data_IF_244309629402
#
_entry.id   IF_244309629402
#
_cell.length_a   1.000
_cell.length_b   1.000
_cell.length_c   1.000
_cell.angle_alpha   90.00
_cell.angle_beta   90.00
_cell.angle_gamma   90.00
#
_symmetry.space_group_name_H-M   'P 1'
#
loop_
_entity.id
_entity.type
_entity.pdbx_description
1 polymer ?
#
# COMPACT_ATOMS: atom_id res chain seq x y z
N UNK A 1 54.63 -72.89 9.93
CA UNK A 1 54.62 -71.57 9.43
C UNK A 1 53.51 -70.66 10.23
N UNK A 2 54.09 -69.85 10.89
CA UNK A 2 53.45 -69.05 11.99
C UNK A 2 53.54 -67.25 11.40
N UNK A 3 52.92 -66.65 11.59
CA UNK A 3 52.09 -65.77 11.15
C UNK A 3 51.92 -65.01 12.57
N UNK A 4 52.97 -63.71 12.28
CA UNK A 4 53.41 -62.84 13.19
C UNK A 4 52.29 -61.41 13.04
N UNK A 5 51.65 -60.99 14.05
CA UNK A 5 50.39 -60.29 14.21
C UNK A 5 50.77 -58.70 15.08
N UNK A 6 51.32 -57.65 14.00
CA UNK A 6 51.49 -56.53 14.25
C UNK A 6 50.51 -55.40 15.48
N UNK A 7 51.01 -55.15 16.64
CA UNK A 7 50.38 -54.13 17.18
C UNK A 7 50.07 -52.70 16.99
N UNK A 8 49.42 -51.96 16.86
CA UNK A 8 49.39 -50.55 16.85
C UNK A 8 48.95 -50.21 18.16
N UNK A 9 49.93 -49.48 18.54
CA UNK A 9 49.90 -48.82 19.73
C UNK A 9 49.22 -47.43 19.42
N UNK A 10 47.88 -46.93 19.26
CA UNK A 10 47.61 -45.68 18.99
C UNK A 10 47.49 -44.67 20.56
N UNK A 11 48.63 -43.93 20.11
CA UNK A 11 49.06 -42.82 21.69
C UNK A 11 48.06 -41.82 21.00
N UNK A 12 46.91 -41.34 22.52
CA UNK A 12 46.10 -40.63 22.00
C UNK A 12 46.69 -39.20 23.05
N UNK A 13 47.62 -38.02 22.04
CA UNK A 13 47.95 -37.06 22.54
C UNK A 13 47.04 -36.21 22.97
N UNK A 14 46.60 -35.82 24.19
CA UNK A 14 45.59 -35.03 24.59
C UNK A 14 46.29 -33.75 24.46
N UNK A 15 46.54 -33.13 23.19
CA UNK A 15 46.61 -31.75 22.85
C UNK A 15 45.58 -30.53 24.00
N UNK A 16 46.29 -30.19 25.42
CA UNK A 16 45.57 -29.47 26.36
C UNK A 16 45.78 -28.12 25.47
N UNK A 17 44.59 -27.29 25.06
CA UNK A 17 44.67 -25.97 24.76
C UNK A 17 44.71 -25.08 26.19
N UNK A 18 45.94 -24.16 26.05
CA UNK A 18 46.27 -23.22 27.19
C UNK A 18 45.08 -22.49 27.99
N UNK A 19 44.74 -22.23 28.41
CA UNK A 19 43.58 -21.89 29.41
C UNK A 19 43.81 -19.74 28.62
N UNK A 20 45.04 -19.65 28.19
CA UNK A 20 44.99 -18.50 27.08
C UNK A 20 44.90 -18.17 26.19
N UNK A 21 44.90 -19.75 25.30
CA UNK A 21 44.34 -19.70 24.58
C UNK A 21 43.09 -19.72 23.83
N UNK A 22 42.38 -20.40 24.90
CA UNK A 22 40.81 -20.35 24.87
C UNK A 22 40.30 -19.29 24.96
N UNK A 23 40.56 -18.28 26.06
CA UNK A 23 40.58 -16.61 26.02
C UNK A 23 40.62 -15.89 25.07
N UNK A 24 41.77 -15.92 23.99
CA UNK A 24 41.89 -15.67 22.77
C UNK A 24 40.87 -15.77 22.23
N UNK A 25 40.96 -17.15 21.88
CA UNK A 25 40.03 -17.34 20.68
C UNK A 25 38.74 -17.01 21.16
N UNK A 26 38.16 -16.70 22.18
CA UNK A 26 36.96 -16.55 22.84
C UNK A 26 36.85 -14.56 22.72
N UNK A 27 37.47 -13.79 22.94
CA UNK A 27 37.34 -12.73 22.51
C UNK A 27 37.64 -12.15 20.74
N UNK A 28 38.94 -12.90 20.13
CA UNK A 28 38.88 -13.30 18.62
C UNK A 28 37.37 -13.29 18.04
N UNK A 29 36.41 -14.44 18.27
CA UNK A 29 35.21 -14.63 18.15
C UNK A 29 34.13 -13.41 18.38
N UNK A 30 34.38 -12.68 19.72
CA UNK A 30 33.31 -12.18 19.98
C UNK A 30 33.74 -10.51 19.40
N UNK A 31 34.90 -10.27 18.95
CA UNK A 31 34.97 -9.19 18.29
C UNK A 31 34.77 -9.31 16.83
N UNK A 32 34.93 -10.77 16.12
CA UNK A 32 34.37 -10.58 14.53
C UNK A 32 32.96 -11.03 14.82
N UNK A 33 32.57 -11.40 15.79
CA UNK A 33 30.45 -11.62 15.71
C UNK A 33 30.02 -10.28 16.34
N UNK A 34 30.85 -9.46 17.11
CA UNK A 34 30.08 -8.27 17.57
C UNK A 34 30.55 -6.90 16.23
N UNK A 35 31.71 -7.06 15.32
CA UNK A 35 31.54 -6.77 14.36
C UNK A 35 31.52 -6.99 13.09
N UNK A 36 30.90 -8.13 12.79
CA UNK A 36 29.71 -8.83 12.21
C UNK A 36 28.54 -7.73 12.59
N UNK A 37 27.58 -7.75 13.60
CA UNK A 37 26.61 -7.78 13.74
C UNK A 37 26.31 -6.69 13.57
N UNK A 38 27.24 -5.63 14.04
CA UNK A 38 27.29 -4.22 13.83
C UNK A 38 27.55 -3.72 12.50
N UNK A 39 28.49 -3.95 11.57
CA UNK A 39 28.45 -4.01 10.32
C UNK A 39 27.18 -4.40 9.65
N UNK A 40 26.25 -5.17 9.97
CA UNK A 40 24.79 -5.71 9.35
C UNK A 40 23.90 -5.16 9.74
N UNK A 41 23.85 -4.07 11.16
CA UNK A 41 22.92 -3.27 11.55
C UNK A 41 23.22 -1.61 10.87
N UNK A 42 24.41 -1.67 10.82
CA UNK A 42 24.95 -0.38 9.50
C UNK A 42 24.94 -0.60 8.03
N UNK A 43 24.71 -1.84 7.28
CA UNK A 43 24.41 -2.33 6.11
C UNK A 43 23.29 -2.71 5.88
N UNK A 44 22.38 -2.85 6.91
CA UNK A 44 21.23 -3.81 5.93
C UNK A 44 19.69 -3.56 7.47
N UNK A 45 19.21 -2.76 6.70
CA UNK A 45 19.12 -1.68 5.99
C UNK A 45 19.94 -0.62 6.58
N UNK A 46 20.74 -0.08 5.37
CA UNK A 46 21.24 1.03 5.43
C UNK A 46 20.25 2.07 6.29
N UNK A 47 21.49 2.55 7.12
CA UNK A 47 20.98 3.95 7.96
C UNK A 47 20.49 5.24 6.96
N UNK A 48 19.49 5.94 6.45
CA UNK A 48 19.00 7.23 5.74
C UNK A 48 20.35 7.85 5.86
N UNK A 49 21.39 8.40 6.83
CA UNK A 49 22.24 9.54 6.94
C UNK A 49 23.38 8.89 6.00
N UNK A 50 23.44 7.21 5.91
CA UNK A 50 24.74 7.04 5.24
C UNK A 50 24.01 6.83 3.73
N UNK A 51 23.16 6.23 3.48
CA UNK A 51 22.54 6.55 2.08
C UNK A 51 22.91 8.11 1.42
N UNK A 52 22.44 9.09 2.39
CA UNK A 52 22.49 10.89 1.90
C UNK A 52 24.10 10.87 1.78
N UNK A 53 24.97 10.26 2.54
CA UNK A 53 26.15 10.49 2.66
C UNK A 53 26.50 9.92 1.21
N UNK A 54 26.16 8.79 1.15
CA UNK A 54 26.79 8.14 -0.46
C UNK A 54 26.00 8.88 -1.94
N UNK A 55 25.04 9.33 -1.14
CA UNK A 55 24.69 10.07 -2.75
C UNK A 55 25.28 11.47 -2.61
N UNK A 56 25.62 12.17 -2.01
CA UNK A 56 26.13 13.55 -1.67
C UNK A 56 27.64 12.95 -2.04
N UNK A 57 28.45 11.89 -1.70
CA UNK A 57 30.09 12.14 -2.43
C UNK A 57 29.65 11.66 -4.10
N UNK A 58 28.66 10.53 -4.28
CA UNK A 58 28.48 10.74 -5.50
C UNK A 58 28.29 11.98 -6.93
N UNK A 59 27.42 12.84 -5.81
CA UNK A 59 27.18 13.88 -6.58
C UNK A 59 28.20 14.50 -6.92
N UNK A 60 28.80 14.91 -5.82
CA UNK A 60 30.03 15.87 -5.56
C UNK A 60 31.40 15.34 -6.70
N UNK A 61 31.36 14.10 -7.29
CA UNK A 61 32.38 13.33 -7.80
C UNK A 61 32.14 13.65 -9.23
N UNK A 62 30.66 13.33 -9.52
CA UNK A 62 29.96 13.53 -10.91
C UNK A 62 29.62 15.05 -11.54
N UNK A 63 29.26 16.08 -10.34
CA UNK A 63 29.54 17.49 -11.04
C UNK A 63 30.93 18.32 -10.52
N UNK A 64 31.27 18.38 -10.01
CA UNK A 64 32.92 18.63 -9.46
C UNK A 64 32.54 19.79 -8.48
N UNK A 65 30.95 19.49 -7.89
CA UNK A 65 31.25 20.66 -6.97
C UNK A 65 30.75 20.02 -5.61
N UNK A 66 31.61 21.07 -5.02
CA UNK A 66 31.97 20.54 -3.35
C UNK A 66 29.91 20.78 -2.77
N UNK A 67 29.60 22.02 -2.94
CA UNK A 67 28.67 22.64 -2.36
C UNK A 67 27.30 22.56 -3.44
N UNK A 68 26.11 22.03 -3.02
CA UNK A 68 24.42 21.74 -3.79
C UNK A 68 24.17 23.20 -3.14
N UNK A 69 24.32 24.11 -2.06
CA UNK A 69 23.22 25.13 -1.79
C UNK A 69 22.55 25.59 -2.73
N UNK A 70 21.41 25.77 -2.57
CA UNK A 70 20.68 27.22 -3.78
C UNK A 70 19.93 28.36 -3.40
N UNK A 71 19.23 29.11 -3.95
CA UNK A 71 18.77 30.06 -3.14
C UNK A 71 17.07 29.41 -3.27
N UNK A 72 16.72 29.39 -2.47
CA UNK A 72 15.35 28.46 -2.21
C UNK A 72 14.40 29.53 -1.18
N UNK A 73 13.86 30.13 -1.06
CA UNK A 73 12.45 30.78 -0.40
C UNK A 73 11.76 29.99 1.21
N UNK A 74 12.82 29.61 1.76
CA UNK A 74 12.59 28.47 2.73
C UNK A 74 11.28 29.17 4.06
N UNK A 75 10.67 28.58 4.35
CA UNK A 75 10.00 29.07 5.47
C UNK A 75 10.81 29.65 6.54
N UNK A 76 10.29 30.12 7.73
CA UNK A 76 11.21 30.77 8.42
C UNK A 76 11.70 29.59 10.03
N UNK A 77 12.62 29.56 10.45
CA UNK A 77 12.87 28.80 10.83
C UNK A 77 11.67 28.13 12.53
N UNK A 78 10.97 29.12 12.54
CA UNK A 78 10.11 29.55 13.60
C UNK A 78 9.22 28.22 12.65
N UNK A 79 8.36 28.94 11.34
CA UNK A 79 7.72 28.25 10.86
C UNK A 79 7.80 26.47 10.33
N UNK A 80 9.21 26.56 10.34
CA UNK A 80 9.66 24.67 10.09
C UNK A 80 9.26 23.71 11.21
N UNK A 81 9.71 24.74 12.69
CA UNK A 81 9.94 23.95 13.86
C UNK A 81 8.46 23.77 14.31
N UNK A 82 7.13 24.37 13.93
CA UNK A 82 6.22 24.84 14.36
C UNK A 82 5.44 22.95 13.90
N UNK A 83 5.50 22.16 14.95
CA UNK A 83 4.57 20.42 14.15
C UNK A 83 3.76 20.91 13.23
N UNK A 84 2.63 21.72 13.13
CA UNK A 84 1.89 22.40 12.57
C UNK A 84 0.57 21.64 13.47
N UNK A 85 -0.97 21.92 12.60
CA UNK A 85 -1.57 20.94 13.17
C UNK A 85 -1.59 19.60 13.38
N UNK A 86 -2.44 18.66 14.03
CA UNK A 86 -2.04 17.43 14.49
C UNK A 86 -3.16 16.95 12.86
N UNK A 87 -2.74 16.16 12.26
CA UNK A 87 -3.85 15.52 11.08
C UNK A 87 -5.52 15.23 12.03
N UNK A 88 -6.33 15.89 11.43
CA UNK A 88 -7.32 15.53 11.96
C UNK A 88 -8.37 15.27 13.34
N UNK A 89 -6.96 15.63 14.21
CA UNK A 89 -8.31 15.98 15.67
C UNK A 89 -8.51 17.66 15.53
N UNK A 90 -9.66 17.82 15.00
CA UNK A 90 -10.21 19.22 15.13
C UNK A 90 -10.18 19.86 15.80
N UNK A 91 -9.05 21.24 15.71
CA UNK A 91 -8.15 21.84 16.14
C UNK A 91 -9.38 22.72 17.65
N UNK A 92 -10.66 22.28 17.40
CA UNK A 92 -11.33 23.05 18.61
C UNK A 92 -12.00 22.03 19.92
N UNK A 93 -11.55 20.93 19.84
CA UNK A 93 -12.23 20.18 20.65
C UNK A 93 -13.88 19.90 20.35
N UNK A 94 -14.69 20.85 19.48
CA UNK A 94 -15.71 20.45 19.34
C UNK A 94 -15.98 19.71 18.33
N UNK A 95 -16.69 18.57 18.52
CA UNK A 95 -16.64 17.79 17.63
C UNK A 95 -17.81 18.05 16.66
N UNK A 96 -17.57 18.51 15.64
CA UNK A 96 -18.52 19.10 14.26
C UNK A 96 -19.73 17.91 14.48
N UNK A 97 -21.21 18.43 14.78
CA UNK A 97 -22.00 17.26 14.46
C UNK A 97 -23.15 18.10 13.20
N UNK A 98 -23.70 16.65 12.53
CA UNK A 98 -24.17 16.99 11.41
C UNK A 98 -25.74 18.04 11.30
N UNK A 99 -25.38 18.89 10.92
CA UNK A 99 -26.63 20.44 11.03
C UNK A 99 -27.98 19.46 11.04
N UNK A 100 -28.81 18.65 10.22
CA UNK A 100 -29.70 17.64 9.54
C UNK A 100 -29.92 17.09 11.49
N UNK A 101 -29.19 16.31 11.63
CA UNK A 101 -29.26 14.87 12.55
C UNK A 101 -28.65 15.00 13.99
N UNK A 102 -27.87 16.63 14.19
CA UNK A 102 -26.84 16.63 15.31
C UNK A 102 -25.91 15.57 15.43
N UNK A 103 -25.63 14.11 14.47
CA UNK A 103 -24.71 13.45 15.13
C UNK A 103 -23.69 13.34 14.34
N UNK A 104 -22.51 12.88 15.02
CA UNK A 104 -21.01 12.88 14.56
C UNK A 104 -20.75 12.18 13.28
N UNK A 105 -19.65 12.17 12.73
CA UNK A 105 -19.26 11.71 11.27
C UNK A 105 -19.12 10.44 11.40
N UNK A 106 -18.55 9.75 12.53
CA UNK A 106 -18.08 8.29 12.55
C UNK A 106 -19.54 7.36 13.15
N UNK A 107 -20.53 8.50 13.80
CA UNK A 107 -22.23 7.28 13.75
C UNK A 107 -22.14 7.40 12.68
N UNK A 108 -22.67 8.75 11.76
CA UNK A 108 -23.08 8.76 10.22
C UNK A 108 -22.41 7.73 9.46
N UNK A 109 -21.22 7.85 9.45
CA UNK A 109 -20.50 6.95 8.38
C UNK A 109 -21.45 5.68 8.50
N UNK A 110 -21.71 4.78 10.10
CA UNK A 110 -21.44 3.46 10.44
C UNK A 110 -23.06 3.61 10.16
N UNK A 111 -23.65 4.29 9.96
CA UNK A 111 -24.91 4.53 9.91
C UNK A 111 -25.37 4.26 8.23
N UNK A 112 -24.80 5.05 7.74
CA UNK A 112 -24.87 5.06 5.96
C UNK A 112 -24.73 3.91 5.36
N UNK A 113 -23.82 3.21 6.25
CA UNK A 113 -23.29 1.69 5.65
C UNK A 113 -24.06 1.05 5.96
N UNK A 114 -25.04 0.80 7.10
CA UNK A 114 -25.48 -0.11 7.79
C UNK A 114 -26.65 -0.17 6.82
N UNK A 115 -27.48 0.51 6.22
CA UNK A 115 -28.42 1.02 5.48
C UNK A 115 -28.60 1.20 4.02
N UNK A 116 -27.25 1.16 3.87
CA UNK A 116 -27.10 0.96 2.25
C UNK A 116 -27.38 -0.10 1.84
N UNK A 117 -26.19 -1.37 2.70
CA UNK A 117 -26.01 -2.06 3.06
C UNK A 117 -27.41 -2.94 3.24
N UNK A 118 -28.28 -2.88 4.23
CA UNK A 118 -29.38 -3.35 4.48
C UNK A 118 -30.47 -3.07 2.59
N UNK A 119 -30.42 -2.09 1.82
CA UNK A 119 -31.18 -1.14 1.02
C UNK A 119 -30.53 -2.50 -0.33
N UNK A 120 -29.06 -2.96 -1.12
CA UNK A 120 -28.66 -3.62 -1.48
C UNK A 120 -28.99 -4.89 -1.74
N UNK A 121 -29.00 -5.40 -0.28
CA UNK A 121 -29.39 -6.76 -0.02
C UNK A 121 -30.91 -6.88 -0.56
N UNK A 122 -31.71 -5.87 -0.23
CA UNK A 122 -33.26 -6.05 -0.71
C UNK A 122 -33.50 -6.01 -1.97
N UNK A 123 -32.54 -4.93 -2.73
CA UNK A 123 -32.56 -4.81 -4.38
C UNK A 123 -31.92 -6.12 -4.97
N UNK A 124 -31.16 -6.80 -4.62
CA UNK A 124 -30.62 -8.14 -4.92
C UNK A 124 -32.04 -9.24 -4.85
N UNK A 125 -32.63 -9.16 -3.50
CA UNK A 125 -33.46 -9.94 -3.41
C UNK A 125 -34.87 -9.60 -4.24
N UNK A 126 -35.20 -8.54 -4.41
CA UNK A 126 -36.17 -7.97 -5.50
C UNK A 126 -35.61 -8.75 -7.02
N UNK A 127 -34.31 -8.36 -7.20
CA UNK A 127 -34.17 -8.68 -8.88
C UNK A 127 -34.14 -10.53 -8.85
N UNK A 128 -33.81 -10.89 -7.89
CA UNK A 128 -33.77 -12.69 -7.72
C UNK A 128 -35.02 -12.98 -7.72
N UNK A 129 -36.18 -12.46 -7.45
CA UNK A 129 -37.20 -12.05 -7.20
C UNK A 129 -38.42 -12.09 -8.08
N UNK A 130 -38.12 -10.88 -9.31
CA UNK A 130 -38.32 -10.89 -10.26
C UNK A 130 -37.77 -11.98 -11.52
N UNK A 131 -36.85 -12.55 -11.34
CA UNK A 131 -36.62 -13.40 -12.06
C UNK A 131 -36.85 -14.85 -11.99
N UNK A 132 -37.39 -14.93 -10.61
CA UNK A 132 -37.61 -16.07 -10.56
C UNK A 132 -39.48 -16.09 -11.08
N UNK A 133 -40.03 -15.02 -10.55
CA UNK A 133 -40.79 -14.78 -11.34
C UNK A 133 -41.24 -14.91 -12.56
N UNK A 134 -40.64 -14.72 -13.51
CA UNK A 134 -40.32 -14.16 -14.92
C UNK A 134 -40.40 -15.91 -16.05
N UNK A 135 -39.49 -17.12 -14.66
CA UNK A 135 -39.36 -18.23 -15.16
C UNK A 135 -39.82 -19.12 -15.05
N UNK A 136 -40.63 -18.70 -13.52
CA UNK A 136 -41.30 -19.89 -12.58
C UNK A 136 -43.02 -19.53 -12.95
N UNK A 137 -43.56 -18.29 -13.18
CA UNK A 137 -45.11 -17.88 -13.00
C UNK A 137 -45.81 -19.17 -14.60
N UNK A 138 -44.60 -18.81 -15.47
CA UNK A 138 -45.17 -19.61 -16.73
C UNK A 138 -45.25 -21.09 -16.79
N UNK A 139 -44.07 -21.76 -15.90
CA UNK A 139 -44.18 -22.90 -15.47
C UNK A 139 -45.37 -23.37 -14.62
N UNK A 140 -45.87 -22.64 -13.78
CA UNK A 140 -46.69 -22.93 -12.56
C UNK A 140 -47.94 -22.84 -13.39
N UNK A 141 -48.25 -21.80 -14.16
CA UNK A 141 -49.68 -21.88 -14.93
C UNK A 141 -49.79 -22.84 -15.99
N UNK A 142 -48.87 -23.53 -16.65
CA UNK A 142 -48.51 -24.68 -18.02
C UNK A 142 -49.35 -26.27 -16.82
N UNK A 143 -48.50 -26.27 -15.56
CA UNK A 143 -48.72 -27.35 -14.71
C UNK A 143 -50.17 -27.15 -14.30
N UNK A 144 -50.50 -26.17 -14.00
CA UNK A 144 -51.96 -25.99 -13.68
C UNK A 144 -53.23 -26.32 -14.17
N UNK A 145 -52.87 -25.59 -15.88
CA UNK A 145 -53.94 -25.78 -17.08
C UNK A 145 -53.77 -27.88 -17.14
N UNK A 146 -52.58 -28.18 -17.43
CA UNK A 146 -52.29 -29.80 -17.37
C UNK A 146 -53.18 -30.74 -16.33
N UNK A 147 -53.02 -29.52 -15.48
CA UNK A 147 -53.84 -30.88 -14.34
C UNK A 147 -55.49 -30.56 -14.45
N UNK A 148 -56.08 -29.40 -14.82
CA UNK A 148 -57.37 -29.23 -15.34
C UNK A 148 -57.77 -29.68 -16.86
N UNK A 149 -57.10 -29.35 -17.53
CA UNK A 149 -57.26 -30.15 -19.35
C UNK A 149 -57.68 -31.67 -19.21
N UNK A 150 -56.47 -32.35 -18.43
CA UNK A 150 -56.27 -33.85 -18.22
C UNK A 150 -55.66 -34.66 -16.91
N UNK A 151 -56.16 -34.35 -15.83
CA UNK A 151 -55.73 -35.27 -15.02
C UNK A 151 -55.41 -36.76 -15.10
N UNK A 152 -56.00 -37.59 -16.09
CA UNK A 152 -55.94 -39.24 -16.89
C UNK A 152 -54.47 -39.37 -17.08
N UNK A 153 -54.03 -38.24 -18.04
CA UNK A 153 -52.44 -38.55 -18.43
C UNK A 153 -51.55 -38.46 -17.81
N UNK A 154 -51.54 -38.03 -16.63
CA UNK A 154 -50.35 -37.43 -15.64
C UNK A 154 -50.37 -39.08 -15.07
N UNK A 155 -49.19 -39.88 -15.58
CA UNK A 155 -48.16 -40.97 -15.11
C UNK A 155 -47.92 -41.16 -13.49
N UNK A 156 -47.96 -39.96 -13.04
CA UNK A 156 -47.52 -39.95 -11.24
C UNK A 156 -48.10 -38.68 -10.85
N UNK A 157 -48.86 -38.85 -10.64
CA UNK A 157 -50.11 -37.31 -9.92
C UNK A 157 -49.53 -37.00 -8.56
N UNK A 158 -48.82 -38.27 -7.90
CA UNK A 158 -48.55 -37.38 -6.62
C UNK A 158 -47.17 -36.58 -6.99
N UNK A 159 -46.15 -37.14 -7.53
CA UNK A 159 -44.83 -36.43 -7.78
C UNK A 159 -45.28 -34.87 -8.81
N UNK A 160 -46.30 -35.44 -9.66
CA UNK A 160 -46.58 -33.65 -9.99
C UNK A 160 -47.12 -32.98 -8.88
N UNK A 161 -47.75 -33.51 -8.16
CA UNK A 161 -48.70 -32.73 -7.39
C UNK A 161 -47.60 -31.67 -6.53
N UNK A 162 -46.63 -32.69 -5.57
CA UNK A 162 -45.23 -32.23 -5.10
C UNK A 162 -44.36 -31.12 -5.67
N UNK A 163 -44.33 -31.19 -7.08
CA UNK A 163 -43.49 -30.31 -7.93
C UNK A 163 -44.41 -29.02 -8.13
N UNK A 164 -45.56 -29.58 -8.23
CA UNK A 164 -46.89 -27.72 -8.36
C UNK A 164 -46.73 -26.99 -7.01
N UNK A 165 -46.61 -27.70 -5.82
CA UNK A 165 -47.01 -27.35 -4.58
C UNK A 165 -45.60 -26.77 -4.31
N UNK A 166 -44.34 -27.30 -4.89
CA UNK A 166 -42.77 -26.26 -4.77
C UNK A 166 -42.84 -24.92 -5.54
N UNK A 167 -43.37 -25.17 -6.77
CA UNK A 167 -43.72 -24.08 -7.61
C UNK A 167 -44.45 -23.05 -7.33
N UNK A 168 -45.50 -23.52 -6.84
CA UNK A 168 -46.66 -21.92 -5.74
C UNK A 168 -45.96 -21.82 -4.79
N UNK A 169 -45.27 -22.27 -3.95
CA UNK A 169 -44.40 -21.97 -2.58
C UNK A 169 -43.67 -21.32 -3.34
N UNK A 170 -42.71 -21.23 -4.36
CA UNK A 170 -41.78 -20.80 -4.93
C UNK A 170 -42.11 -19.27 -5.20
N UNK A 171 -43.04 -19.08 -6.59
CA UNK A 171 -43.69 -18.16 -6.39
C UNK A 171 -44.06 -16.89 -5.71
N UNK A 172 -44.93 -17.33 -4.41
CA UNK A 172 -45.73 -16.96 -3.39
C UNK A 172 -44.61 -16.51 -2.29
N UNK A 173 -43.50 -17.09 -2.47
CA UNK A 173 -42.39 -16.46 -1.40
C UNK A 173 -41.66 -14.89 -2.55
N UNK A 174 -41.41 -15.32 -4.07
CA UNK A 174 -40.71 -14.06 -4.72
C UNK A 174 -42.01 -12.91 -4.69
N UNK A 175 -43.16 -13.28 -4.96
CA UNK A 175 -44.28 -12.43 -4.83
C UNK A 175 -44.23 -11.81 -3.66
N UNK A 176 -44.30 -12.24 -2.44
CA UNK A 176 -43.98 -11.88 -0.59
C UNK A 176 -42.60 -11.03 -0.84
N UNK A 177 -41.50 -11.32 -1.62
CA UNK A 177 -40.50 -10.57 -1.56
C UNK A 177 -40.51 -9.13 -2.57
N UNK A 178 -41.18 -8.95 -3.73
CA UNK A 178 -41.37 -8.02 -5.00
C UNK A 178 -42.42 -6.78 -3.76
N UNK A 179 -43.57 -7.30 -3.12
CA UNK A 179 -44.09 -6.57 -2.17
C UNK A 179 -43.23 -5.58 -1.32
N UNK A 180 -42.11 -5.59 -0.64
CA UNK A 180 -41.14 -5.36 -0.06
C UNK A 180 -40.49 -4.52 -0.95
N UNK A 181 -40.59 -3.70 -2.47
CA UNK A 181 -40.28 -3.02 -3.27
C UNK A 181 -40.90 -1.86 -3.04
N UNK A 182 -42.14 -1.67 -2.35
CA UNK A 182 -42.26 -0.58 -1.90
C UNK A 182 -41.56 -0.02 -0.75
N UNK A 183 -41.02 -0.50 -0.05
CA UNK A 183 -40.00 -0.31 1.05
C UNK A 183 -38.93 0.82 0.52
N UNK A 184 -38.58 0.37 -0.57
CA UNK A 184 -36.94 1.05 -0.61
C UNK A 184 -37.05 2.51 -1.21
N UNK A 185 -38.48 3.13 -1.73
CA UNK A 185 -38.57 4.58 -1.63
C UNK A 185 -38.17 5.39 -0.39
N UNK A 186 -38.68 4.68 0.81
CA UNK A 186 -39.01 4.91 2.20
C UNK A 186 -37.47 4.62 2.55
N UNK A 187 -36.71 3.97 2.66
CA UNK A 187 -35.26 3.45 3.24
C UNK A 187 -34.74 4.73 2.19
N UNK A 188 -34.57 5.05 1.19
CA UNK A 188 -33.74 5.79 0.55
C UNK A 188 -33.88 7.46 1.31
N UNK A 189 -35.33 7.60 1.29
CA UNK A 189 -35.84 8.96 2.42
C UNK A 189 -35.03 8.80 3.80
N UNK A 190 -35.20 8.02 4.03
CA UNK A 190 -34.66 7.62 5.19
C UNK A 190 -33.06 8.47 5.32
N UNK A 191 -32.04 8.26 4.46
CA UNK A 191 -31.07 8.16 4.00
C UNK A 191 -30.70 9.55 3.78
N UNK A 192 -31.46 10.78 3.15
CA UNK A 192 -31.36 11.53 2.27
C UNK A 192 -30.71 12.67 3.62
N UNK A 193 -30.94 12.74 4.67
CA UNK A 193 -30.61 13.92 5.89
C UNK A 193 -29.01 13.17 6.24
N UNK A 194 -28.65 11.66 6.72
CA UNK A 194 -27.61 11.30 6.86
C UNK A 194 -26.57 11.88 5.75
N UNK A 195 -27.05 11.33 4.16
CA UNK A 195 -25.91 11.90 3.34
C UNK A 195 -25.95 13.50 3.07
N UNK A 196 -26.71 13.71 3.43
CA UNK A 196 -26.84 15.87 3.45
C UNK A 196 -25.79 15.81 4.51
N UNK A 197 -26.09 15.49 5.75
CA UNK A 197 -24.72 15.80 6.66
C UNK A 197 -23.44 15.05 6.57
N UNK A 198 -23.35 14.06 5.84
CA UNK A 198 -22.13 13.82 5.12
C UNK A 198 -21.29 14.63 4.19
N UNK A 199 -21.92 15.06 3.35
CA UNK A 199 -21.68 16.43 2.27
C UNK A 199 -21.16 17.40 3.09
N UNK A 200 -22.10 18.00 4.48
CA UNK A 200 -21.60 19.01 4.92
C UNK A 200 -20.51 18.93 5.58
N UNK A 201 -19.99 17.75 6.51
CA UNK A 201 -19.00 17.15 7.03
C UNK A 201 -17.99 17.48 5.92
N UNK A 202 -17.59 17.08 4.96
CA UNK A 202 -16.81 17.16 3.65
C UNK A 202 -16.43 18.14 2.97
N UNK A 203 -17.32 19.01 3.10
CA UNK A 203 -17.58 20.49 2.36
C UNK A 203 -16.25 21.19 3.76
N UNK A 204 -17.25 21.12 5.11
CA UNK A 204 -16.66 21.78 6.12
C UNK A 204 -14.72 21.25 6.37
N UNK A 205 -14.16 20.16 6.25
CA UNK A 205 -13.36 19.45 6.18
C UNK A 205 -12.51 20.11 4.50
N UNK A 206 -13.08 20.51 3.61
CA UNK A 206 -12.62 20.76 2.49
C UNK A 206 -12.09 22.43 2.69
N UNK A 207 -13.12 23.40 3.30
CA UNK A 207 -12.71 24.48 4.06
C UNK A 207 -11.81 24.59 5.01
N UNK A 208 -11.68 23.50 5.82
CA UNK A 208 -10.46 23.83 7.47
C UNK A 208 -9.22 23.60 6.24
N UNK A 209 -9.03 22.69 5.75
CA UNK A 209 -7.74 21.93 5.01
C UNK A 209 -7.70 22.98 4.08
N UNK A 210 -8.70 24.11 3.26
CA UNK A 210 -8.31 24.96 2.84
C UNK A 210 -7.64 26.18 2.96
N UNK A 211 -7.85 26.62 4.14
CA UNK A 211 -7.75 27.75 5.34
C UNK A 211 -6.30 27.34 5.72
N UNK A 212 -5.97 26.24 6.33
CA UNK A 212 -4.52 25.17 6.57
C UNK A 212 -3.98 25.53 5.24
N UNK A 213 -4.12 25.27 4.04
CA UNK A 213 -3.39 25.29 3.05
C UNK A 213 -3.52 26.42 2.22
N UNK A 214 -4.20 27.08 2.71
CA UNK A 214 -3.81 28.87 2.30
C UNK A 214 -3.19 29.71 3.41
N UNK A 215 -2.74 29.59 4.77
CA UNK A 215 -2.18 29.63 5.96
C UNK A 215 -0.30 29.52 5.41
N UNK A 216 -0.24 27.97 5.74
CA UNK A 216 1.58 27.64 5.58
C UNK A 216 2.11 27.03 3.89
N UNK A 217 0.58 26.78 3.71
CA UNK A 217 1.09 25.84 1.75
C UNK A 217 1.10 27.35 0.73
N UNK A 218 0.34 28.51 1.28
CA UNK A 218 1.21 29.29 -0.04
C UNK A 218 1.76 29.72 -0.02
N UNK A 219 3.01 29.96 0.88
CA UNK A 219 4.37 30.64 0.92
C UNK A 219 5.51 29.27 0.52
N UNK A 220 5.27 28.30 1.21
CA UNK A 220 5.84 26.98 0.51
C UNK A 220 5.66 26.31 -0.29
N UNK A 221 4.35 26.25 -1.00
CA UNK A 221 3.87 26.43 -2.29
C UNK A 221 4.26 27.19 -3.36
N UNK A 222 4.16 28.42 -3.26
CA UNK A 222 4.95 29.38 -4.52
C UNK A 222 6.46 28.83 -4.31
N UNK A 223 7.09 29.00 -3.29
CA UNK A 223 8.19 29.26 -3.16
C UNK A 223 8.61 27.51 -4.11
N UNK A 224 8.14 26.45 -3.70
CA UNK A 224 8.09 25.42 -4.47
C UNK A 224 7.67 25.00 -5.82
N UNK A 225 6.80 25.89 -6.21
CA UNK A 225 6.58 25.96 -7.51
C UNK A 225 7.29 26.76 -8.60
N UNK A 226 8.08 28.19 -8.06
CA UNK A 226 8.80 28.79 -8.90
C UNK A 226 10.15 27.76 -8.71
N UNK A 227 10.44 27.14 -7.42
CA UNK A 227 11.54 26.49 -7.89
C UNK A 227 12.00 25.51 -8.63
N UNK A 228 10.76 24.42 -8.89
CA UNK A 228 10.28 23.25 -9.70
C UNK A 228 10.15 23.69 -11.30
N UNK A 229 9.62 25.41 -11.43
CA UNK A 229 10.14 25.60 -12.69
C UNK A 229 11.31 25.88 -13.08
N UNK A 230 12.32 26.46 -12.44
CA UNK A 230 13.33 27.32 -12.19
C UNK A 230 14.62 26.07 -12.31
N UNK A 231 14.01 25.04 -12.30
CA UNK A 231 14.78 23.46 -11.86
C UNK A 231 14.28 23.31 -13.31
N UNK A 232 13.00 22.70 -13.68
CA UNK A 232 12.54 22.51 -15.04
C UNK A 232 14.01 22.84 -16.19
N UNK A 233 13.64 24.45 -16.23
CA UNK A 233 14.10 25.17 -17.18
C UNK A 233 15.90 25.18 -17.24
N UNK A 234 16.85 25.10 -15.87
CA UNK A 234 17.80 24.66 -15.79
C UNK A 234 18.25 23.01 -16.71
N UNK A 235 17.41 22.34 -16.34
CA UNK A 235 17.55 20.89 -16.65
C UNK A 235 17.58 20.92 -18.36
N UNK A 236 16.39 21.05 -18.59
CA UNK A 236 16.32 21.83 -19.79
C UNK A 236 17.46 22.14 -20.52
N UNK A 237 18.10 22.97 -20.08
CA UNK A 237 19.72 24.09 -20.49
C UNK A 237 20.80 23.59 -20.48
N UNK A 238 20.90 22.68 -19.29
CA UNK A 238 21.72 21.93 -19.43
C UNK A 238 22.41 20.93 -20.61
N UNK A 239 23.65 20.83 -20.85
CA UNK A 239 24.15 20.10 -21.67
C UNK A 239 25.03 19.08 -21.13
N UNK A 240 25.37 18.72 -20.13
CA UNK A 240 26.22 17.93 -19.80
C UNK A 240 25.81 17.08 -18.59
N UNK A 241 26.36 15.53 -18.19
CA UNK A 241 25.82 15.18 -16.92
C UNK A 241 26.59 15.73 -15.76
N UNK A 242 27.36 16.03 -15.60
CA UNK A 242 28.14 17.23 -14.46
C UNK A 242 27.24 18.24 -13.99
N UNK A 243 26.45 18.54 -14.98
CA UNK A 243 25.39 20.11 -14.56
C UNK A 243 24.03 19.30 -14.28
N UNK A 244 23.74 18.38 -15.16
CA UNK A 244 22.45 17.85 -14.57
C UNK A 244 22.63 16.63 -12.75
N UNK A 245 23.49 16.34 -12.30
CA UNK A 245 24.09 15.84 -11.07
C UNK A 245 24.00 17.12 -10.20
N UNK A 246 24.40 18.18 -10.75
CA UNK A 246 24.30 19.42 -9.69
C UNK A 246 23.50 19.59 -9.31
N UNK A 247 22.23 19.98 -10.48
CA UNK A 247 20.79 20.22 -10.41
C UNK A 247 20.12 19.25 -9.41
N UNK A 248 20.38 18.06 -9.51
CA UNK A 248 20.00 17.20 -8.82
C UNK A 248 20.49 17.00 -7.63
N UNK A 249 21.30 17.23 -6.78
CA UNK A 249 22.27 17.95 -5.63
C UNK A 249 21.25 19.14 -5.00
N UNK A 250 21.16 19.97 -5.80
CA UNK A 250 20.96 21.43 -5.54
C UNK A 250 19.03 20.76 -4.53
N UNK A 251 18.52 20.29 -5.83
CA UNK A 251 17.11 19.62 -5.12
C UNK A 251 16.84 18.62 -4.03
N UNK A 252 18.41 18.54 -3.56
CA UNK A 252 18.30 16.99 -2.83
C UNK A 252 18.67 17.77 -1.30
N UNK A 253 19.25 18.65 -1.74
CA UNK A 253 19.72 19.60 -0.46
C UNK A 253 18.53 20.26 -0.27
N UNK A 254 17.45 21.07 -0.94
CA UNK A 254 16.40 21.64 -0.37
C UNK A 254 15.29 20.62 0.03
N UNK A 255 15.30 19.25 -0.24
CA UNK A 255 14.25 18.48 -0.06
C UNK A 255 15.00 18.00 1.42
N UNK A 256 16.04 18.06 1.91
CA UNK A 256 17.06 17.59 3.07
C UNK A 256 16.57 18.56 3.92
N UNK A 257 16.69 19.59 3.84
CA UNK A 257 16.19 20.79 4.86
C UNK A 257 14.72 21.04 5.17
N UNK A 258 13.58 20.50 4.16
CA UNK A 258 12.50 20.80 3.87
C UNK A 258 12.08 19.42 4.80
N UNK A 259 12.34 18.35 4.65
CA UNK A 259 11.88 17.12 5.27
C UNK A 259 12.65 16.96 6.73
N UNK A 260 13.20 17.68 7.38
CA UNK A 260 13.95 17.90 9.00
C UNK A 260 13.05 19.35 9.00
N UNK A 261 12.11 19.45 8.79
CA UNK A 261 10.78 20.48 9.54
C UNK A 261 9.93 19.52 10.28
N UNK A 262 9.68 20.24 11.36
CA UNK A 262 7.87 19.89 12.18
C UNK A 262 6.67 19.53 11.59
N UNK A 263 6.64 20.57 10.49
CA UNK A 263 5.36 20.28 10.29
C UNK A 263 5.23 19.21 9.11
N UNK A 264 4.46 18.53 9.07
CA UNK A 264 4.09 17.73 7.93
C UNK A 264 3.63 18.13 6.48
N UNK A 265 3.28 19.28 6.31
CA UNK A 265 3.01 19.83 5.06
C UNK A 265 4.46 20.33 4.49
N UNK A 266 5.54 20.98 5.06
CA UNK A 266 5.89 21.25 4.92
C UNK A 266 7.24 20.24 4.59
N UNK A 267 7.40 18.57 5.13
CA UNK A 267 7.88 17.33 5.34
C UNK A 267 6.94 17.34 3.42
N UNK A 268 6.39 16.85 3.31
CA UNK A 268 5.17 16.74 2.09
C UNK A 268 6.08 17.51 1.05
N UNK A 269 6.00 19.09 0.87
CA UNK A 269 7.15 19.41 0.27
C UNK A 269 8.25 19.37 -0.14
N UNK A 270 9.25 18.80 0.59
CA UNK A 270 10.45 18.61 0.70
C UNK A 270 10.28 16.44 0.30
N UNK A 271 9.47 15.97 0.78
CA UNK A 271 9.45 14.52 -0.10
C UNK A 271 8.85 14.96 -1.68
N UNK A 272 7.86 15.77 -2.25
CA UNK A 272 7.80 16.80 -3.68
C UNK A 272 9.38 16.30 -4.41
N UNK A 273 9.94 17.64 -3.94
CA UNK A 273 11.04 17.98 -4.56
C UNK A 273 12.37 16.48 -4.69
N UNK A 274 11.72 15.69 -3.55
CA UNK A 274 12.80 14.20 -3.64
C UNK A 274 12.78 13.42 -5.10
N UNK A 275 11.17 13.46 -4.90
CA UNK A 275 10.80 12.85 -5.69
C UNK A 275 10.95 13.38 -7.45
N UNK A 276 10.81 15.07 -7.69
CA UNK A 276 11.37 15.78 -8.57
C UNK A 276 12.62 15.34 -8.82
N UNK A 277 13.70 15.42 -8.21
CA UNK A 277 15.56 14.83 -8.01
C UNK A 277 15.67 13.27 -8.28
N UNK A 278 14.60 12.44 -7.85
CA UNK A 278 14.60 10.96 -8.71
C UNK A 278 14.33 11.41 -9.93
N UNK A 279 13.36 11.57 -10.60
CA UNK A 279 12.29 11.83 -11.84
C UNK A 279 13.73 12.41 -12.89
N UNK A 280 14.34 13.51 -12.18
CA UNK A 280 15.76 13.64 -12.95
C UNK A 280 16.64 13.07 -13.13
N UNK A 281 17.17 12.35 -12.49
CA UNK A 281 18.12 11.45 -11.96
C UNK A 281 17.60 10.26 -12.88
N UNK A 282 17.04 9.71 -13.08
CA UNK A 282 16.16 8.41 -14.16
C UNK A 282 16.21 8.83 -15.39
N UNK A 283 15.20 10.00 -15.40
CA UNK A 283 15.00 10.46 -16.96
C UNK A 283 15.98 11.24 -17.74
N UNK A 284 16.71 11.97 -16.73
CA UNK A 284 17.53 12.79 -17.74
C UNK A 284 19.11 12.50 -17.73
N UNK A 285 19.47 12.14 -16.68
CA UNK A 285 20.87 11.30 -16.31
C UNK A 285 20.87 10.13 -16.62
N UNK A 286 19.82 9.60 -16.92
CA UNK A 286 19.84 7.90 -17.33
C UNK A 286 20.40 7.17 -15.67
N UNK A 287 20.46 8.01 -14.67
CA UNK A 287 20.72 7.21 -13.36
C UNK A 287 19.77 6.33 -12.64
N UNK A 288 19.53 5.28 -13.47
CA UNK A 288 18.35 4.52 -11.97
C UNK A 288 19.26 4.19 -10.52
N UNK A 289 20.19 4.21 -10.61
CA UNK A 289 20.71 3.57 -9.21
C UNK A 289 20.86 4.70 -8.49
N UNK A 290 21.57 5.64 -8.86
CA UNK A 290 21.35 7.19 -8.16
C UNK A 290 19.27 7.65 -7.72
N UNK A 291 18.38 7.64 -8.26
CA UNK A 291 17.25 7.20 -8.21
C UNK A 291 16.62 6.48 -7.42
N UNK A 292 17.23 5.44 -7.44
CA UNK A 292 16.83 4.62 -6.32
C UNK A 292 17.35 4.64 -5.44
N UNK A 293 18.49 5.25 -4.73
CA UNK A 293 19.37 5.77 -3.65
C UNK A 293 18.52 6.94 -3.09
N UNK A 294 18.01 7.76 -3.93
CA UNK A 294 16.85 9.26 -3.39
C UNK A 294 15.85 8.40 -2.94
N UNK A 295 15.36 6.93 -3.18
CA UNK A 295 14.21 6.56 -2.22
C UNK A 295 15.00 6.02 -0.95
N UNK A 296 15.70 5.40 -1.40
CA UNK A 296 16.23 4.85 0.14
C UNK A 296 16.50 5.79 1.18
N UNK A 297 17.45 6.81 0.81
CA UNK A 297 17.27 8.02 1.50
C UNK A 297 16.80 9.22 2.07
N UNK A 298 16.25 9.28 0.79
CA UNK A 298 14.90 10.32 1.75
C UNK A 298 13.72 10.48 1.45
N UNK A 299 13.04 9.67 0.66
CA UNK A 299 11.64 8.98 0.57
C UNK A 299 10.92 8.13 1.61
N UNK A 300 11.51 7.00 1.73
CA UNK A 300 11.56 6.10 2.97
C UNK A 300 11.55 6.39 4.27
N UNK A 301 12.65 7.17 4.72
CA UNK A 301 12.43 8.13 5.91
C UNK A 301 11.02 8.54 6.52
N UNK A 302 10.46 9.05 5.72
CA UNK A 302 9.21 9.97 5.30
C UNK A 302 8.47 9.84 5.02
N UNK A 303 7.74 8.00 4.83
CA UNK A 303 6.85 7.68 4.65
C UNK A 303 5.38 7.76 5.21
N UNK A 304 5.61 8.09 6.50
CA UNK A 304 4.60 8.69 7.21
C UNK A 304 3.75 9.85 6.96
N UNK A 305 4.49 11.18 6.45
CA UNK A 305 4.24 11.89 5.64
C UNK A 305 2.98 11.71 4.15
N UNK A 306 3.39 10.54 3.67
CA UNK A 306 2.95 9.85 2.80
C UNK A 306 1.11 9.46 3.14
N UNK A 307 0.92 9.35 4.19
CA UNK A 307 -0.13 8.71 4.47
C UNK A 307 -1.59 9.60 4.22
N UNK A 308 -1.84 10.30 2.87
CA UNK A 308 -3.05 10.36 2.68
C UNK A 308 -4.50 9.55 2.51
N UNK A 309 -5.31 9.90 3.36
CA UNK A 309 -6.67 9.01 3.22
C UNK A 309 -7.31 9.18 1.48
N UNK A 310 -6.89 9.56 0.42
CA UNK A 310 -7.49 10.11 -0.93
C UNK A 310 -5.97 9.30 -1.72
N UNK A 311 -6.41 7.98 -1.87
CA UNK A 311 -5.72 7.18 -2.33
C UNK A 311 -5.15 7.91 -3.92
N UNK A 312 -6.01 8.32 -4.34
CA UNK A 312 -5.67 8.87 -5.67
C UNK A 312 -4.38 9.91 -5.54
N UNK A 313 -4.04 10.70 -4.06
CA UNK A 313 -3.52 11.40 -4.64
C UNK A 313 -1.83 11.16 -4.49
N UNK A 314 -1.39 11.71 -5.35
CA UNK A 314 0.02 11.63 -5.71
C UNK A 314 1.23 11.51 -4.78
N UNK A 315 0.40 11.87 -3.46
CA UNK A 315 1.29 11.39 -2.06
C UNK A 315 0.65 9.99 -1.25
N UNK A 316 -0.43 9.80 -1.72
CA UNK A 316 -0.85 8.18 -1.25
C UNK A 316 0.29 7.46 -1.57
N UNK A 317 0.66 6.59 -0.05
CA UNK A 317 1.76 5.61 0.03
C UNK A 317 1.67 4.45 -1.27
N UNK A 318 0.82 4.11 -1.58
CA UNK A 318 0.91 3.45 -2.77
C UNK A 318 1.42 4.11 -4.01
N UNK A 319 0.86 5.34 -4.21
CA UNK A 319 1.72 5.93 -5.65
C UNK A 319 2.76 6.13 -5.34
N UNK A 320 3.88 6.86 -4.18
CA UNK A 320 5.09 6.90 -3.97
C UNK A 320 5.80 5.45 -3.57
N UNK A 321 5.28 4.49 -3.37
CA UNK A 321 5.92 2.80 -3.16
C UNK A 321 5.89 2.51 -4.47
N UNK A 322 5.07 3.03 -5.85
CA UNK A 322 4.87 2.23 -6.78
C UNK A 322 5.98 3.55 -7.37
N UNK A 323 6.19 4.49 -7.46
CA UNK A 323 6.63 5.27 -7.90
C UNK A 323 8.47 4.52 -7.90
N UNK A 324 8.72 4.55 -6.38
CA UNK A 324 9.96 3.97 -6.29
C UNK A 324 10.36 2.62 -6.45
N UNK A 325 9.14 1.64 -6.16
CA UNK A 325 9.33 -0.18 -7.01
C UNK A 325 9.55 0.07 -8.36
N UNK A 326 9.29 1.24 -8.98
CA UNK A 326 9.76 1.57 -10.48
C UNK A 326 11.20 1.49 -10.92
N UNK A 327 11.58 2.75 -10.10
CA UNK A 327 13.31 3.09 -9.70
C UNK A 327 14.40 1.37 -9.03
N UNK A 328 13.80 1.04 -8.54
CA UNK A 328 14.15 -0.49 -7.80
C UNK A 328 14.39 -1.17 -8.64
N UNK A 329 13.40 -1.48 -10.01
CA UNK A 329 13.39 -2.59 -10.74
C UNK A 329 14.06 -2.14 -11.88
N UNK A 330 14.29 -0.94 -12.34
CA UNK A 330 15.21 -0.43 -13.28
C UNK A 330 16.61 -0.20 -13.39
N UNK A 331 16.83 -0.17 -11.46
CA UNK A 331 18.12 -0.47 -11.02
C UNK A 331 18.90 -2.03 -10.90
N UNK A 332 17.93 -2.84 -10.87
CA UNK A 332 17.61 -4.48 -10.82
C UNK A 332 17.97 -4.49 -9.17
N UNK A 333 17.78 -3.64 -8.60
CA UNK A 333 17.72 -3.54 -7.08
C UNK A 333 16.26 -4.50 -6.33
N UNK A 334 15.88 -6.08 -6.95
CA UNK A 334 14.92 -6.60 -6.26
C UNK A 334 14.72 -6.71 -5.06
N UNK A 335 15.84 -6.77 -3.73
CA UNK A 335 15.75 -6.94 -2.67
C UNK A 335 15.29 -5.59 -1.92
N UNK A 336 15.31 -4.73 -2.59
CA UNK A 336 14.77 -3.29 -2.18
C UNK A 336 13.76 -3.21 -2.48
N UNK A 337 13.54 -3.65 -4.03
CA UNK A 337 11.61 -3.63 -4.72
C UNK A 337 11.07 -4.43 -3.26
N UNK A 338 11.37 -5.24 -2.83
CA UNK A 338 10.96 -6.47 -2.20
C UNK A 338 10.40 -5.70 -0.68
N UNK A 339 11.32 -5.20 -0.53
CA UNK A 339 11.51 -4.20 1.20
C UNK A 339 10.21 -2.99 0.71
N UNK A 340 10.32 -2.23 0.00
CA UNK A 340 9.60 -1.50 -0.70
C UNK A 340 8.11 -1.58 -0.39
N UNK A 341 7.77 -3.15 -0.59
CA UNK A 341 6.32 -3.07 -0.92
C UNK A 341 5.87 -3.63 0.63
N UNK A 342 7.00 -4.31 1.62
CA UNK A 342 6.47 -4.80 2.60
C UNK A 342 6.54 -3.65 3.47
N UNK A 343 7.28 -2.31 3.13
CA UNK A 343 6.37 -0.80 3.50
C UNK A 343 4.88 -1.05 3.68
N UNK A 344 4.52 -0.97 2.46
CA UNK A 344 3.08 -0.91 2.39
C UNK A 344 2.47 -2.01 3.65
N UNK A 345 2.47 -3.36 3.38
CA UNK A 345 2.44 -4.55 4.07
C UNK A 345 2.22 -4.23 5.48
N UNK A 346 3.06 -3.16 5.84
CA UNK A 346 3.31 -2.62 7.51
C UNK A 346 2.05 -2.15 7.59
N UNK A 347 1.57 -1.31 6.76
CA UNK A 347 0.58 0.14 7.01
C UNK A 347 -0.32 -0.34 6.38
N UNK A 348 -0.72 -1.36 5.92
CA UNK A 348 -2.30 -1.98 5.46
C UNK A 348 -2.86 -1.69 6.78
N UNK A 349 -4.06 -0.94 6.39
CA UNK A 349 -5.52 -0.76 7.13
C UNK A 349 -6.53 -1.33 6.97
N UNK A 350 -6.74 -2.59 6.00
CA UNK A 350 -7.81 -2.68 5.40
C UNK A 350 -7.80 -3.98 4.50
N UNK A 351 -8.46 -5.19 4.85
CA UNK A 351 -8.34 -6.88 4.24
C UNK A 351 -7.74 -6.46 2.94
N UNK A 352 -8.42 -6.02 2.00
CA UNK A 352 -8.42 -5.22 0.46
C UNK A 352 -6.96 -4.77 0.36
N UNK A 353 -6.52 -4.04 1.19
CA UNK A 353 -5.00 -3.26 1.16
C UNK A 353 -4.22 -4.85 1.83
N UNK A 354 -4.05 -5.15 2.54
CA UNK A 354 -3.73 -5.94 3.11
C UNK A 354 -2.82 -7.28 1.84
N UNK A 355 -3.94 -7.82 1.73
CA UNK A 355 -4.22 -8.55 -0.02
C UNK A 355 -3.58 -8.06 -0.88
N UNK A 356 -3.79 -6.92 -1.51
CA UNK A 356 -3.26 -6.01 -2.52
C UNK A 356 -1.99 -5.83 -1.89
N UNK A 357 -1.24 -5.47 -0.66
CA UNK A 357 0.45 -5.48 -0.86
C UNK A 357 1.08 -6.83 -0.50
N UNK A 358 0.01 -7.97 -0.06
CA UNK A 358 0.64 -9.41 -0.19
C UNK A 358 0.91 -9.24 -1.80
N UNK A 359 0.18 -8.87 -2.71
CA UNK A 359 -0.19 -9.74 -4.09
C UNK A 359 1.15 -8.23 -4.48
N UNK A 360 1.45 -7.82 -4.13
CA UNK A 360 2.26 -6.86 -4.70
C UNK A 360 4.00 -7.28 -4.12
N UNK A 361 3.96 -7.85 -3.06
CA UNK A 361 5.51 -8.13 -2.21
C UNK A 361 5.48 -9.64 -3.46
N UNK A 362 4.64 -10.11 -3.49
CA UNK A 362 4.81 -11.90 -3.88
C UNK A 362 5.53 -11.78 -5.36
N UNK A 363 4.72 -10.64 -5.90
CA UNK A 363 5.21 -10.16 -7.65
C UNK A 363 6.73 -9.78 -7.41
N UNK A 364 7.01 -8.96 -6.32
CA UNK A 364 8.44 -8.31 -6.34
C UNK A 364 9.73 -10.08 -5.94
N UNK A 365 9.13 -10.36 -4.77
CA UNK A 365 10.10 -11.54 -4.60
C UNK A 365 10.10 -12.75 -5.76
N UNK A 366 8.94 -12.63 -6.60
CA UNK A 366 9.14 -13.43 -7.72
C UNK A 366 9.94 -12.79 -8.86
N UNK A 367 10.83 -11.42 -8.86
CA UNK A 367 11.21 -11.06 -9.46
C UNK A 367 12.77 -11.31 -9.30
N UNK A 368 13.04 -10.71 -7.75
CA UNK A 368 14.23 -11.55 -6.87
C UNK A 368 14.37 -12.83 -6.99
N UNK A 369 13.79 -13.74 -7.29
CA UNK A 369 13.91 -15.36 -7.74
C UNK A 369 13.37 -16.11 -6.51
N UNK A 370 12.69 -15.43 -5.08
CA UNK A 370 12.00 -15.86 -4.32
C UNK A 370 11.03 -16.27 -4.38
N UNK A 371 10.68 -17.54 -5.06
CA UNK A 371 9.66 -18.13 -5.44
C UNK A 371 8.70 -18.68 -4.17
N UNK A 372 9.42 -18.85 -3.34
CA UNK A 372 9.31 -19.72 -1.65
C UNK A 372 8.60 -18.57 -0.98
N UNK A 373 8.75 -17.14 -1.33
CA UNK A 373 8.33 -16.55 0.01
C UNK A 373 7.20 -15.62 -1.22
N UNK A 374 7.43 -15.64 -2.62
CA UNK A 374 6.17 -14.91 -3.31
C UNK A 374 5.32 -16.19 -3.12
N UNK A 375 4.90 -17.47 -2.97
CA UNK A 375 4.19 -18.55 -2.93
C UNK A 375 3.39 -18.20 -1.31
N UNK A 376 4.55 -17.76 -0.20
CA UNK A 376 4.01 -17.53 1.08
C UNK A 376 2.98 -16.61 1.13
N UNK A 377 3.46 -15.43 0.19
CA UNK A 377 2.14 -13.93 0.19
C UNK A 377 1.00 -14.38 -0.97
N UNK A 378 1.15 -14.83 -1.61
CA UNK A 378 0.01 -15.77 -2.39
C UNK A 378 -1.02 -16.17 -1.49
N UNK A 379 -0.35 -16.94 -0.73
CA UNK A 379 -1.22 -18.02 -0.15
C UNK A 379 -1.97 -17.25 1.11
N UNK A 380 -1.15 -15.70 1.85
CA UNK A 380 -1.91 -15.24 2.58
C UNK A 380 -2.98 -14.65 1.94
N UNK A 381 -3.73 -14.09 0.79
CA UNK A 381 -4.37 -13.42 0.33
C UNK A 381 -5.97 -13.87 0.86
N UNK A 382 -7.00 -13.41 1.56
CA UNK A 382 -8.04 -13.68 1.49
C UNK A 382 -8.99 -12.88 1.06
N UNK A 383 -10.06 -13.78 -0.10
CA UNK A 383 -11.01 -13.98 -1.05
C UNK A 383 -11.41 -12.44 -1.42
N UNK A 384 -10.53 -11.10 -1.96
CA UNK A 384 -10.77 -9.83 -2.22
C UNK A 384 -10.40 -10.47 -3.87
N UNK A 385 -10.66 -9.02 -4.38
CA UNK A 385 -10.46 -8.81 -5.84
C UNK A 385 -9.26 -9.88 -6.22
N UNK A 386 -7.91 -9.71 -5.82
CA UNK A 386 -6.83 -10.29 -5.85
C UNK A 386 -6.60 -11.78 -6.10
N UNK A 387 -7.85 -12.53 -5.44
CA UNK A 387 -7.55 -13.75 -4.87
C UNK A 387 -7.97 -14.92 -5.94
N UNK A 388 -8.69 -14.33 -7.12
CA UNK A 388 -8.31 -15.03 -8.98
C UNK A 388 -7.50 -15.23 -9.44
N UNK A 389 -6.54 -13.86 -8.98
CA UNK A 389 -4.81 -13.55 -9.76
C UNK A 389 -4.43 -14.66 -9.03
N UNK A 390 -4.18 -14.65 -7.53
CA UNK A 390 -2.93 -15.14 -7.11
C UNK A 390 -3.32 -16.68 -7.17
N UNK A 391 -4.68 -17.27 -7.06
CA UNK A 391 -5.11 -18.59 -7.49
C UNK A 391 -4.08 -19.29 -8.46
N UNK A 392 -4.48 -18.44 -10.10
CA UNK A 392 -4.39 -18.89 -10.98
C UNK A 392 -2.64 -18.87 -10.82
N UNK A 393 -1.61 -17.64 -10.49
CA UNK A 393 -0.35 -17.73 -10.14
C UNK A 393 0.32 -18.85 -9.26
N UNK A 394 -0.53 -19.66 -8.64
CA UNK A 394 0.28 -20.00 -7.44
C UNK A 394 1.07 -21.51 -7.77
N UNK A 395 0.38 -22.28 -8.72
CA UNK A 395 0.64 -23.65 -9.00
C UNK A 395 2.02 -23.59 -9.76
N UNK A 396 2.47 -22.36 -10.50
CA UNK A 396 3.18 -22.12 -11.63
C UNK A 396 4.52 -22.14 -10.35
N UNK A 397 3.94 -20.78 -9.88
CA UNK A 397 5.43 -20.55 -8.83
C UNK A 397 5.78 -21.44 -7.32
N UNK A 398 4.63 -22.52 -6.76
CA UNK A 398 5.14 -23.96 -6.51
C UNK A 398 5.98 -24.98 -7.11
N UNK A 399 5.78 -25.07 -8.46
CA UNK A 399 6.37 -25.44 -9.54
C UNK A 399 8.07 -25.09 -9.38
N UNK A 400 8.04 -23.88 -9.54
CA UNK A 400 9.35 -23.12 -9.71
C UNK A 400 10.02 -23.40 -8.26
N UNK A 401 9.58 -23.01 -7.60
CA UNK A 401 9.94 -23.06 -5.82
C UNK A 401 10.47 -24.48 -5.77
N UNK A 402 9.86 -25.33 -5.89
CA UNK A 402 10.31 -26.98 -5.63
C UNK A 402 11.74 -27.31 -6.90
N UNK A 403 12.05 -26.66 -7.87
CA UNK A 403 13.03 -26.77 -8.72
C UNK A 403 14.73 -26.34 -8.37
N UNK A 404 14.48 -25.54 -7.66
CA UNK A 404 15.45 -24.21 -7.17
C UNK A 404 15.60 -24.63 -5.30
N UNK A 405 15.57 -25.61 -4.87
CA UNK A 405 15.57 -26.42 -3.61
C UNK A 405 17.35 -27.26 -3.90
#
# INVERSE_FOLDING_TARGET
MATQAQKQTGGNKKTGWNRQTLVAVGLGVLLLGGGYWLWQDITNPPRPWLVRWRINNYLKKQSGVSNFKTDFGFPSRSEMADPGPPPSTNQTGQVFKGPRTGKDFDYLKREYIRQKTALLVLEREIAQSEATLKFRQPELEAMTRQLADDPGSITNLSAFQTNLFRLSNAVAAAEKKLSQKAALPAMEKEMEPIISDLWAFQRHWGEEQKKIDEQVTSKVAKARAAFAEEMRKKMSEASTYSAMYRLVGQQLWVAGELLAAANPTIRRAGLTIAFQAAQYASNEAQNYWLAARICEGYIWPNLDVANDANRRSAYSLDTVLGQCSNYFRQAEEYDNNVRNWEWLLKRADSPQRLDWAHSQVAFAQEQAGDFAGAVKNLKSIRATNDYGWAMRRLPRLEQQAQFRK
#
